data_IF_209959954857
#
_entry.id   IF_209959954857
#
_cell.length_a   1.000
_cell.length_b   1.000
_cell.length_c   1.000
_cell.angle_alpha   90.00
_cell.angle_beta   90.00
_cell.angle_gamma   90.00
#
_symmetry.space_group_name_H-M   'P 1'
#
loop_
_entity.id
_entity.type
_entity.pdbx_description
1 polymer ?
#
# COMPACT_ATOMS: atom_id res chain seq x y z
N UNK A 1 32.49 -4.13 6.41
CA UNK A 1 32.12 -3.85 5.30
C UNK A 1 32.49 -2.69 4.74
N UNK A 2 33.76 -1.96 4.38
CA UNK A 2 33.46 -0.50 3.62
C UNK A 2 32.40 -0.42 2.67
N UNK A 3 31.66 0.40 3.20
CA UNK A 3 30.47 1.31 1.99
C UNK A 3 31.51 2.07 0.91
N UNK A 4 31.74 1.86 -0.56
CA UNK A 4 32.19 2.67 -1.30
C UNK A 4 31.70 3.43 -1.57
N UNK A 5 31.55 4.96 -2.34
CA UNK A 5 30.82 5.87 -2.86
C UNK A 5 30.32 5.65 -4.01
N UNK A 6 31.08 4.78 -4.55
CA UNK A 6 30.30 4.24 -6.12
C UNK A 6 29.32 2.96 -6.06
N UNK A 7 28.96 2.10 -4.77
CA UNK A 7 28.33 1.56 -3.82
C UNK A 7 26.70 2.42 -3.47
N UNK A 8 27.20 3.38 -3.33
CA UNK A 8 26.29 4.28 -2.55
C UNK A 8 25.74 4.76 -3.68
N UNK A 9 26.11 4.94 -4.91
CA UNK A 9 26.00 6.24 -5.78
C UNK A 9 25.28 5.12 -6.67
N UNK A 10 25.15 3.98 -7.07
CA UNK A 10 24.42 2.87 -7.70
C UNK A 10 23.33 2.44 -7.01
N UNK A 11 23.77 2.36 -5.46
CA UNK A 11 22.12 2.44 -5.04
C UNK A 11 21.27 3.78 -4.89
N UNK A 12 21.73 4.43 -5.08
CA UNK A 12 20.58 5.50 -5.40
C UNK A 12 20.56 6.27 -6.65
N UNK A 13 21.26 5.54 -7.88
CA UNK A 13 20.49 5.55 -9.14
C UNK A 13 19.81 4.51 -9.29
N UNK A 14 19.80 3.39 -8.83
CA UNK A 14 18.34 2.48 -8.95
C UNK A 14 17.51 2.50 -8.22
N UNK A 15 17.25 3.33 -7.23
CA UNK A 15 16.05 4.09 -6.29
C UNK A 15 15.66 4.93 -7.13
N UNK A 16 16.32 5.66 -7.73
CA UNK A 16 15.75 7.02 -8.44
C UNK A 16 14.73 6.17 -9.91
N UNK A 17 15.64 5.30 -10.42
CA UNK A 17 15.17 4.67 -11.88
C UNK A 17 13.97 3.58 -11.89
N UNK A 18 13.84 3.01 -10.59
CA UNK A 18 12.59 2.41 -10.13
C UNK A 18 11.32 3.36 -9.86
N UNK A 19 11.76 4.35 -8.75
CA UNK A 19 10.74 5.52 -8.27
C UNK A 19 10.17 6.45 -9.84
N UNK A 20 11.07 6.17 -11.24
CA UNK A 20 10.81 6.85 -12.18
C UNK A 20 9.44 5.48 -13.14
N UNK A 21 9.56 4.36 -12.83
CA UNK A 21 8.83 3.23 -13.06
C UNK A 21 7.82 2.50 -12.22
N UNK A 22 7.26 2.49 -11.34
CA UNK A 22 7.11 2.60 -10.11
C UNK A 22 5.59 3.74 -10.23
N UNK A 23 4.25 3.06 -10.32
CA UNK A 23 3.26 4.16 -10.28
C UNK A 23 2.81 4.00 -8.37
N UNK A 24 2.48 5.07 -8.83
CA UNK A 24 2.30 5.50 -7.20
C UNK A 24 0.65 5.91 -6.63
N UNK A 25 0.40 5.08 -5.39
CA UNK A 25 -1.37 5.16 -5.22
C UNK A 25 -1.43 6.62 -5.03
N UNK A 26 -2.50 7.07 -5.61
CA UNK A 26 -2.81 8.85 -5.79
C UNK A 26 -4.55 8.83 -5.18
N UNK A 27 -4.71 7.73 -4.53
CA UNK A 27 -6.26 8.11 -4.07
C UNK A 27 -6.60 5.77 -3.10
N UNK A 28 -6.56 6.21 -2.24
CA UNK A 28 -7.18 5.21 -1.22
C UNK A 28 -8.60 5.47 -0.33
N UNK A 29 -9.49 4.67 -0.61
CA UNK A 29 -11.84 4.62 0.44
C UNK A 29 -11.07 3.47 0.27
N UNK A 30 -12.73 3.53 1.52
CA UNK A 30 -13.09 2.42 1.86
C UNK A 30 -14.69 2.40 0.94
N UNK A 31 -14.81 1.25 -0.22
CA UNK A 31 -16.01 1.04 -0.25
C UNK A 31 -16.57 0.25 0.54
N UNK A 32 -17.63 1.17 1.31
CA UNK A 32 -18.37 0.19 2.26
C UNK A 32 -19.64 -0.43 1.96
N UNK A 33 -19.72 0.01 0.92
CA UNK A 33 -21.22 -0.46 -0.02
C UNK A 33 -20.86 -2.34 -0.49
N UNK A 34 -19.54 -1.93 -0.82
CA UNK A 34 -19.17 -3.40 -1.21
C UNK A 34 -18.29 -4.46 -0.24
N UNK A 35 -17.52 -3.69 1.11
CA UNK A 35 -17.13 -4.18 1.95
C UNK A 35 -15.39 -4.29 1.48
N UNK A 36 -15.17 -3.05 0.83
CA UNK A 36 -13.91 -3.42 -0.03
C UNK A 36 -12.60 -2.24 0.27
N UNK A 37 -11.60 -2.72 -0.09
CA UNK A 37 -10.59 -1.21 -0.26
C UNK A 37 -10.51 -1.05 -1.54
N UNK A 38 -10.36 0.45 -1.96
CA UNK A 38 -10.00 0.78 -2.93
C UNK A 38 -8.93 1.40 -3.57
N UNK A 39 -8.05 0.80 -4.32
CA UNK A 39 -6.66 2.18 -4.10
C UNK A 39 -6.31 2.46 -5.76
N UNK A 40 -5.93 3.40 -6.25
CA UNK A 40 -5.86 4.29 -7.19
C UNK A 40 -4.60 4.51 -7.55
N UNK A 41 -4.35 4.29 -8.55
CA UNK A 41 -2.63 4.77 -8.77
C UNK A 41 -2.80 5.96 -9.75
N UNK A 42 -1.62 6.69 -10.20
CA UNK A 42 -1.04 7.54 -11.25
C UNK A 42 -1.59 7.31 -12.33
N UNK A 43 -1.56 6.36 -12.88
CA UNK A 43 -2.25 5.50 -14.06
C UNK A 43 -3.40 5.64 -14.65
N UNK A 44 -4.33 5.91 -13.88
CA UNK A 44 -5.38 5.70 -13.76
C UNK A 44 -6.08 4.08 -13.68
N UNK A 45 -5.31 3.28 -13.41
CA UNK A 45 -5.19 1.86 -12.42
C UNK A 45 -6.38 1.84 -11.58
N UNK A 46 -7.34 1.29 -10.49
CA UNK A 46 -7.65 0.67 -9.77
C UNK A 46 -7.70 -0.41 -9.53
N UNK A 47 -6.62 -0.99 -8.13
CA UNK A 47 -7.04 -2.28 -7.77
C UNK A 47 -8.17 -2.03 -6.60
N UNK A 48 -9.22 -3.17 -6.00
CA UNK A 48 -9.90 -3.33 -4.87
C UNK A 48 -9.29 -4.71 -4.31
N UNK A 49 -9.67 -4.47 -2.89
CA UNK A 49 -9.59 -6.07 -2.13
C UNK A 49 -10.72 -6.02 -0.96
N UNK A 50 -11.21 -7.28 -0.93
CA UNK A 50 -12.02 -7.25 0.29
C UNK A 50 -11.33 -7.17 2.00
N UNK A 51 -11.91 -6.37 2.43
CA UNK A 51 -11.43 -5.48 3.81
C UNK A 51 -11.23 -7.05 4.81
N UNK A 52 -12.33 -8.13 4.57
CA UNK A 52 -12.91 -9.21 5.18
C UNK A 52 -10.73 -10.34 4.88
N UNK A 53 -10.27 -10.02 3.91
CA UNK A 53 -9.07 -10.80 3.78
C UNK A 53 -7.68 -9.73 4.31
N UNK A 54 -7.71 -8.97 5.02
CA UNK A 54 -6.57 -8.33 5.17
C UNK A 54 -6.33 -8.45 6.79
N UNK A 55 -5.76 -7.55 7.21
CA UNK A 55 -5.08 -8.38 8.77
C UNK A 55 -6.58 -8.31 9.89
N UNK A 56 -6.47 -9.04 10.78
CA UNK A 56 -7.59 -8.78 11.68
C UNK A 56 -8.12 -8.03 12.14
N UNK A 57 -7.20 -6.97 12.54
CA UNK A 57 -7.35 -5.33 13.01
C UNK A 57 -8.13 -4.69 12.06
N UNK A 58 -8.11 -4.73 10.71
CA UNK A 58 -9.08 -3.93 9.71
C UNK A 58 -10.32 -5.18 9.66
N UNK A 59 -10.02 -6.62 9.46
CA UNK A 59 -11.21 -6.88 9.53
C UNK A 59 -12.26 -7.13 10.03
N UNK A 60 -11.49 -6.83 11.52
CA UNK A 60 -12.87 -6.57 12.89
C UNK A 60 -13.29 -5.06 12.98
N UNK A 61 -12.59 -3.89 12.06
CA UNK A 61 -12.86 -2.71 12.54
C UNK A 61 -14.75 -2.12 11.54
N UNK A 62 -14.74 -0.77 12.24
CA UNK A 62 -16.10 -0.29 11.71
C UNK A 62 -15.33 0.42 10.74
N UNK A 63 -16.75 0.71 9.99
CA UNK A 63 -16.50 1.77 8.78
C UNK A 63 -16.26 3.01 9.06
N UNK A 64 -16.51 3.50 10.19
CA UNK A 64 -15.90 4.75 10.41
C UNK A 64 -14.63 5.15 10.38
N UNK A 65 -13.51 3.76 11.40
CA UNK A 65 -12.39 3.50 11.53
C UNK A 65 -11.42 3.79 10.24
N UNK A 66 -12.32 2.13 9.52
CA UNK A 66 -11.92 2.36 7.82
C UNK A 66 -11.76 3.42 7.46
N UNK A 67 -12.74 3.92 7.26
CA UNK A 67 -13.07 4.99 6.29
C UNK A 67 -11.86 6.34 6.13
N UNK A 68 -11.01 6.74 7.87
CA UNK A 68 -9.81 7.19 7.62
C UNK A 68 -8.56 6.77 7.50
N UNK A 69 -8.82 6.05 5.99
CA UNK A 69 -7.79 5.77 5.64
C UNK A 69 -6.68 6.61 5.04
N UNK A 70 -5.33 6.71 4.85
CA UNK A 70 -4.46 7.61 4.43
C UNK A 70 -3.42 7.03 3.51
N UNK A 71 -3.41 7.76 3.02
CA UNK A 71 -2.28 7.38 2.09
C UNK A 71 -0.74 8.41 2.76
N UNK A 72 0.57 7.49 2.60
CA UNK A 72 1.76 7.72 3.57
C UNK A 72 2.80 7.23 2.63
N UNK A 73 4.00 7.65 3.04
CA UNK A 73 5.08 6.89 2.49
C UNK A 73 5.59 7.89 0.85
N UNK A 74 4.55 8.49 0.40
CA UNK A 74 4.81 9.38 -0.92
C UNK A 74 3.61 8.49 -1.90
N UNK A 75 2.61 7.71 -1.21
CA UNK A 75 1.76 6.32 -1.87
C UNK A 75 2.32 5.18 -2.04
N UNK A 76 2.90 5.00 -1.16
CA UNK A 76 3.44 3.56 -0.74
C UNK A 76 2.73 3.08 0.30
N UNK A 77 2.23 3.33 1.32
CA UNK A 77 1.50 2.72 2.60
C UNK A 77 0.28 3.36 2.52
N UNK A 78 -0.26 2.94 3.33
CA UNK A 78 -1.88 3.09 4.21
C UNK A 78 -1.81 2.84 4.98
N UNK A 79 -2.58 4.07 5.97
CA UNK A 79 -2.22 4.42 6.94
C UNK A 79 -3.87 4.21 7.42
N UNK A 80 -4.36 3.45 8.99
CA UNK A 80 -4.86 4.01 9.49
C UNK A 80 -5.08 4.19 10.94
N UNK A 81 -4.80 5.75 11.39
CA UNK A 81 -4.37 6.02 12.09
C UNK A 81 -5.04 5.90 13.83
N UNK A 82 -6.69 5.51 13.78
CA UNK A 82 -7.50 5.18 14.63
C UNK A 82 -7.24 3.60 15.13
N UNK A 83 -6.89 2.98 14.15
CA UNK A 83 -6.12 1.15 14.35
C UNK A 83 -4.91 0.86 14.58
N UNK A 84 -4.08 2.10 14.62
CA UNK A 84 -2.61 2.11 14.61
C UNK A 84 -2.07 1.01 13.81
N UNK A 85 -2.71 0.93 12.39
CA UNK A 85 -2.23 -0.41 11.64
C UNK A 85 -2.02 0.21 10.11
N UNK A 86 -1.27 -0.38 9.41
CA UNK A 86 -0.01 0.12 8.27
C UNK A 86 -0.35 -1.02 7.06
N UNK A 87 -0.49 -0.83 5.90
CA UNK A 87 -0.16 -1.59 4.90
C UNK A 87 0.52 -1.08 3.83
N UNK A 88 1.56 -1.84 3.27
CA UNK A 88 2.72 -1.50 2.49
C UNK A 88 2.11 -2.00 0.62
N UNK A 89 1.57 -1.07 0.44
CA UNK A 89 0.78 -0.83 -1.14
C UNK A 89 1.80 -2.30 -1.96
N UNK A 90 2.56 -1.84 -2.25
CA UNK A 90 3.45 -2.92 -3.38
C UNK A 90 3.77 -4.56 -2.61
N UNK A 91 3.69 -4.36 -1.10
CA UNK A 91 3.55 -6.24 -0.56
C UNK A 91 2.46 -6.70 -0.73
N UNK A 92 0.91 -5.58 -0.58
CA UNK A 92 -0.24 -6.06 -0.54
C UNK A 92 -0.74 -6.21 -2.17
N UNK A 93 -0.51 -5.60 -3.08
CA UNK A 93 -0.10 -5.88 -4.60
C UNK A 93 0.43 -7.31 -5.12
N UNK A 94 2.01 -7.70 -4.51
CA UNK A 94 2.57 -9.00 -4.61
C UNK A 94 1.55 -9.94 -4.19
N UNK A 95 0.94 -9.97 -2.71
CA UNK A 95 0.30 -11.00 -1.67
C UNK A 95 -1.31 -11.33 -2.56
N UNK A 96 -1.91 -9.79 -3.21
CA UNK A 96 -2.96 -10.63 -4.21
C UNK A 96 -2.83 -11.44 -5.62
N UNK A 97 -1.26 -11.08 -6.30
CA UNK A 97 -0.89 -11.12 -7.15
C UNK A 97 -0.29 -13.05 -7.35
N UNK A 98 0.30 -12.97 -6.71
CA UNK A 98 1.97 -13.85 -6.40
C UNK A 98 1.42 -15.29 -4.95
N UNK A 99 0.62 -14.56 -4.09
CA UNK A 99 0.86 -15.22 -2.47
C UNK A 99 -0.75 -15.35 -2.05
N UNK A 100 -0.84 -15.69 -0.99
CA UNK A 100 -1.99 -16.08 0.11
C UNK A 100 -2.09 -14.83 0.63
N UNK A 101 -3.18 -13.69 0.12
CA UNK A 101 -4.09 -12.77 1.30
C UNK A 101 -4.89 -14.02 2.41
N UNK A 102 -4.31 -13.95 3.34
CA UNK A 102 -4.80 -14.66 4.55
C UNK A 102 -4.49 -14.03 5.86
N UNK A 103 -5.97 -13.80 5.95
CA UNK A 103 -6.24 -13.39 7.65
C UNK A 103 -6.22 -13.91 8.68
#
# INVERSE_FOLDING_TARGET
>A
MELSEQTIDAALKRGQDLAKAEHRAVGARLDAARGRLAIEFDNGVEMSTPISLLSPTLAGADNKKLADVRLEGGGYDLYWPALDEGLFIPELCAEITYGKLAA
#
